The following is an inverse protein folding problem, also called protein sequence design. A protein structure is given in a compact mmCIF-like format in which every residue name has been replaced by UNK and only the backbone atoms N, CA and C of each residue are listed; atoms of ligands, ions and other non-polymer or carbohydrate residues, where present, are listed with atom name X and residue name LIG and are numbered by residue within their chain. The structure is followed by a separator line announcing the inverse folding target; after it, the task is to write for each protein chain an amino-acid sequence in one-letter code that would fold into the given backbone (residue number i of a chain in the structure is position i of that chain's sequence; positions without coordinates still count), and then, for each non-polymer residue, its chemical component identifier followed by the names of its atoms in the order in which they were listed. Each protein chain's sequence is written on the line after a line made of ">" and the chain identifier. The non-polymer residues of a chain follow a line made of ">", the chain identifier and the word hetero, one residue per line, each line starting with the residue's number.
data_IF_955658066228
#
_entry.id   IF_955658066228
#
_cell.length_a   1.000
_cell.length_b   1.000
_cell.length_c   1.000
_cell.angle_alpha   90.00
_cell.angle_beta   90.00
_cell.angle_gamma   90.00
#
_symmetry.space_group_name_H-M   'P 1'
#
loop_
_entity.id
_entity.type
_entity.pdbx_description
1 polymer ?
#
# COMPACT_ATOMS: atom_id res chain seq x y z
N UNK A 1 -4.95 5.32 -22.93
CA UNK A 1 -4.52 4.14 -22.21
C UNK A 1 -2.54 3.40 -22.19
N UNK A 2 -1.87 3.38 -23.65
CA UNK A 2 -0.66 3.06 -23.58
C UNK A 2 -0.34 4.37 -22.73
N UNK A 3 -0.36 5.55 -22.74
CA UNK A 3 0.46 6.81 -22.11
C UNK A 3 0.76 6.76 -20.78
N UNK A 4 -0.20 6.34 -19.62
CA UNK A 4 -0.71 6.38 -18.88
C UNK A 4 0.26 5.38 -18.47
N UNK A 5 0.10 3.92 -18.71
CA UNK A 5 1.11 2.41 -18.22
C UNK A 5 1.95 2.60 -18.83
N UNK A 6 2.96 3.21 -19.92
CA UNK A 6 4.09 4.02 -20.47
C UNK A 6 4.77 4.90 -19.23
N UNK A 7 3.91 5.93 -18.62
CA UNK A 7 4.23 6.73 -17.48
C UNK A 7 4.39 6.06 -16.03
N UNK A 8 3.74 5.11 -15.74
CA UNK A 8 3.60 3.92 -14.56
C UNK A 8 4.82 3.22 -14.70
N UNK A 9 5.22 2.52 -15.60
CA UNK A 9 6.29 1.79 -15.91
C UNK A 9 7.44 2.59 -15.73
N UNK A 10 7.68 3.78 -16.61
CA UNK A 10 8.92 4.47 -16.26
C UNK A 10 8.96 5.04 -15.38
N UNK A 11 8.18 5.47 -14.31
CA UNK A 11 8.33 5.61 -12.76
C UNK A 11 8.80 4.87 -12.36
N UNK A 12 7.90 4.11 -11.96
CA UNK A 12 8.36 2.75 -11.05
C UNK A 12 9.82 2.07 -11.21
N UNK A 13 9.89 2.05 -12.78
CA UNK A 13 11.01 1.25 -12.93
C UNK A 13 12.34 2.34 -12.39
N UNK A 14 12.38 3.41 -12.32
CA UNK A 14 13.43 4.62 -11.74
C UNK A 14 13.31 4.50 -10.34
N UNK A 15 12.06 4.61 -9.73
CA UNK A 15 11.38 4.52 -8.55
C UNK A 15 12.17 3.24 -7.65
N UNK A 16 12.71 2.48 -7.94
CA UNK A 16 13.28 0.88 -7.47
C UNK A 16 14.23 0.79 -6.96
N UNK A 17 14.75 2.14 -7.66
CA UNK A 17 16.57 2.26 -7.14
C UNK A 17 16.44 3.11 -5.98
N UNK A 18 15.90 3.94 -5.52
CA UNK A 18 15.77 4.55 -4.17
C UNK A 18 15.63 3.47 -3.24
N UNK A 19 14.18 2.61 -3.35
CA UNK A 19 13.76 1.58 -2.76
C UNK A 19 14.47 0.83 -2.37
N UNK A 20 15.41 -0.01 -3.21
CA UNK A 20 15.79 -0.99 -2.72
C UNK A 20 16.97 -0.52 -2.40
N UNK A 21 17.77 0.76 -2.21
CA UNK A 21 18.62 1.68 -1.55
C UNK A 21 18.23 1.83 0.70
N UNK A 22 16.85 2.14 0.23
CA UNK A 22 16.26 2.15 1.32
C UNK A 22 16.44 0.89 2.39
N UNK A 23 15.40 -0.23 1.51
CA UNK A 23 15.24 -1.52 2.30
C UNK A 23 16.83 -2.05 2.56
N UNK A 24 18.01 -1.98 1.99
CA UNK A 24 19.13 -2.41 2.41
C UNK A 24 19.61 -1.70 3.77
N UNK A 25 19.44 0.10 3.73
CA UNK A 25 19.70 0.91 4.54
C UNK A 25 18.90 0.48 6.13
N UNK A 26 17.50 0.18 5.98
CA UNK A 26 16.91 -0.05 7.11
C UNK A 26 16.55 -1.86 8.10
N UNK A 27 17.63 -2.74 7.01
CA UNK A 27 17.93 -4.03 7.30
C UNK A 27 18.58 -4.30 8.40
N UNK A 28 17.99 -4.95 9.43
CA UNK A 28 17.03 -5.87 9.37
C UNK A 28 15.74 -5.65 10.10
N UNK A 29 15.52 -4.34 11.32
CA UNK A 29 14.74 -4.35 11.73
C UNK A 29 13.59 -3.82 11.40
N UNK A 30 13.49 -2.91 10.22
CA UNK A 30 12.59 -2.46 9.37
C UNK A 30 12.04 -3.21 8.10
N UNK A 31 12.24 -4.82 8.00
CA UNK A 31 12.64 -5.09 6.69
C UNK A 31 11.29 -6.02 6.52
N UNK A 32 9.90 -6.10 7.46
CA UNK A 32 8.88 -6.02 6.71
C UNK A 32 8.45 -4.70 5.84
N UNK A 33 8.39 -3.72 6.23
CA UNK A 33 7.74 -2.51 5.57
C UNK A 33 8.43 -2.18 4.79
N UNK A 34 9.92 -2.21 4.16
CA UNK A 34 11.05 -2.11 3.02
C UNK A 34 10.54 -3.12 1.91
N UNK A 35 10.27 -4.40 2.28
CA UNK A 35 10.05 -5.00 1.51
C UNK A 35 9.11 -5.68 0.80
N UNK A 36 7.90 -5.02 1.39
CA UNK A 36 6.41 -4.58 0.68
C UNK A 36 6.68 -3.12 -0.07
N UNK A 37 7.19 -2.12 0.53
CA UNK A 37 7.52 -1.24 -0.57
C UNK A 37 8.45 -1.51 -1.97
N UNK A 38 9.13 -2.63 -2.28
CA UNK A 38 9.93 -2.90 -3.24
C UNK A 38 8.99 -3.77 -3.76
N UNK A 39 8.00 -4.79 -3.16
CA UNK A 39 6.98 -5.98 -3.62
C UNK A 39 5.87 -4.60 -4.46
N UNK A 40 5.49 -4.00 -3.95
CA UNK A 40 4.39 -2.91 -4.76
C UNK A 40 4.92 -2.24 -6.02
N UNK A 41 6.47 -1.74 -6.01
CA UNK A 41 7.04 -1.55 -7.33
C UNK A 41 7.36 -2.37 -8.38
N UNK A 42 7.70 -3.73 -7.71
CA UNK A 42 7.95 -4.53 -8.98
C UNK A 42 6.45 -5.02 -9.15
N UNK A 43 5.56 -5.19 -8.54
CA UNK A 43 3.86 -5.11 -9.23
C UNK A 43 4.07 -4.17 -10.44
N UNK A 44 4.31 -2.91 -10.13
CA UNK A 44 3.25 -1.95 -10.87
C UNK A 44 4.79 -1.90 -12.36
N UNK A 45 5.68 -2.52 -11.96
CA UNK A 45 6.31 -2.75 -13.28
C UNK A 45 5.97 -3.91 -14.24
N UNK A 46 5.46 -4.45 -13.32
CA UNK A 46 5.42 -6.28 -14.18
C UNK A 46 4.03 -5.57 -14.66
N UNK A 47 2.91 -5.58 -13.79
CA UNK A 47 1.86 -4.72 -14.42
C UNK A 47 2.04 -3.98 -15.80
N UNK A 48 2.87 -2.92 -15.71
CA UNK A 48 2.80 -2.18 -16.92
C UNK A 48 3.87 -2.57 -17.79
N UNK A 49 4.44 -3.50 -17.74
CA UNK A 49 4.83 -4.10 -18.76
C UNK A 49 3.94 -5.16 -19.43
N UNK A 50 3.50 -6.09 -18.77
CA UNK A 50 2.23 -6.79 -19.40
C UNK A 50 1.31 -6.03 -19.97
N UNK A 51 0.52 -4.59 -19.38
CA UNK A 51 -0.41 -3.47 -20.05
C UNK A 51 0.21 -3.57 -21.50
N UNK A 52 1.46 -2.98 -22.13
CA UNK A 52 2.38 -3.09 -23.26
C UNK A 52 2.11 -3.82 -24.28
N UNK A 53 2.92 -5.08 -23.86
CA UNK A 53 2.76 -6.54 -24.16
C UNK A 53 1.23 -6.47 -24.89
N UNK A 54 -0.01 -6.44 -24.49
CA UNK A 54 -1.75 -6.49 -24.41
C UNK A 54 -2.08 -7.30 -23.96
N UNK A 55 -1.35 -8.25 -22.34
CA UNK A 55 -1.56 -9.41 -21.97
C UNK A 55 -2.81 -8.69 -20.52
N UNK A 56 -4.02 -9.57 -20.84
CA UNK A 56 -5.40 -9.04 -19.87
C UNK A 56 -5.07 -9.00 -18.41
N UNK A 57 -4.64 -9.82 -18.21
CA UNK A 57 -3.80 -10.31 -16.86
C UNK A 57 -2.98 -8.85 -16.26
N UNK A 58 -2.40 -8.23 -17.11
CA UNK A 58 -2.52 -6.75 -16.68
C UNK A 58 -3.31 -6.24 -15.77
N UNK A 59 -4.67 -5.88 -15.56
CA UNK A 59 -5.43 -4.95 -14.88
C UNK A 59 -4.95 -6.01 -13.36
N UNK A 60 -5.48 -7.28 -13.89
CA UNK A 60 -5.35 -8.52 -12.24
C UNK A 60 -4.19 -7.86 -11.33
N UNK A 61 -3.08 -7.44 -12.01
CA UNK A 61 -2.05 -7.40 -11.22
C UNK A 61 -2.05 -6.59 -10.75
N UNK A 62 -1.86 -5.13 -11.20
CA UNK A 62 -2.58 -3.34 -10.70
C UNK A 62 -3.73 -3.69 -10.20
N UNK A 63 -4.30 -4.04 -9.52
CA UNK A 63 -5.15 -4.10 -8.25
C UNK A 63 -4.78 -4.87 -6.99
N UNK A 64 -3.72 -5.82 -7.67
CA UNK A 64 -3.44 -6.19 -6.42
C UNK A 64 -2.18 -5.50 -5.89
N UNK A 65 -1.75 -4.63 -6.26
CA UNK A 65 -0.66 -3.73 -6.11
C UNK A 65 -1.10 -2.79 -4.66
N UNK A 66 -2.54 -2.85 -4.33
CA UNK A 66 -3.12 -2.04 -3.61
C UNK A 66 -2.68 -2.55 -1.70
N UNK A 67 -2.67 -3.72 -2.04
CA UNK A 67 -2.08 -4.90 -0.92
C UNK A 67 -0.58 -4.80 -0.05
N UNK A 68 0.45 -4.91 -0.83
CA UNK A 68 2.09 -4.11 -0.68
C UNK A 68 1.75 -2.74 -0.37
N UNK A 69 1.42 -1.99 -0.56
CA UNK A 69 1.45 -0.54 -0.44
C UNK A 69 0.46 -0.28 0.96
N UNK A 70 -0.21 -1.17 1.57
CA UNK A 70 -1.12 -1.62 2.95
C UNK A 70 -0.18 -2.13 3.66
N UNK A 71 0.31 -2.77 3.40
CA UNK A 71 1.50 -3.56 4.30
C UNK A 71 2.44 -3.17 4.09
N UNK A 72 3.48 -2.36 3.46
CA UNK A 72 4.13 -1.02 3.80
C UNK A 72 4.22 -0.60 4.82
N UNK A 73 3.03 0.31 4.82
CA UNK A 73 2.54 1.02 5.78
C UNK A 73 2.52 0.65 7.13
N UNK A 74 2.08 -0.43 7.08
CA UNK A 74 1.85 -1.45 8.51
C UNK A 74 3.77 -1.71 8.85
N UNK A 75 4.14 -1.92 8.10
CA UNK A 75 5.50 -2.76 8.79
C UNK A 75 6.62 -1.66 8.75
N UNK A 76 6.70 -0.06 8.08
CA UNK A 76 7.07 1.15 8.63
C UNK A 76 6.32 1.57 10.10
N UNK A 77 5.11 1.41 10.29
CA UNK A 77 4.81 1.78 11.40
C UNK A 77 5.22 0.73 12.97
N UNK A 78 5.43 -0.58 12.34
CA UNK A 78 6.11 -1.37 13.41
C UNK A 78 7.29 -1.08 13.84
N UNK A 79 7.81 -0.35 12.44
CA UNK A 79 9.28 -0.12 12.98
C UNK A 79 9.65 0.94 14.00
N UNK A 80 8.26 2.22 13.81
CA UNK A 80 7.72 3.40 14.93
C UNK A 80 7.75 2.90 15.79
N UNK A 81 6.84 1.83 16.25
CA UNK A 81 6.57 1.09 17.86
C UNK A 81 7.21 -0.07 17.83
N UNK A 82 8.28 0.13 18.49
CA UNK A 82 9.22 -0.31 19.12
C UNK A 82 8.85 -1.28 20.18
N UNK A 83 9.10 -2.54 20.25
CA UNK A 83 8.62 -3.23 21.28
C UNK A 83 9.12 -2.94 22.61
N UNK A 84 9.92 -2.41 22.64
CA UNK A 84 9.97 -2.11 24.17
C UNK A 84 9.23 -0.95 24.87
N UNK A 85 8.47 -0.25 23.99
CA UNK A 85 7.21 0.66 24.42
C UNK A 85 5.95 0.41 24.14
N UNK A 86 5.39 -0.96 23.48
CA UNK A 86 4.26 -1.21 23.65
C UNK A 86 3.78 -1.72 25.05
N UNK A 87 4.32 -2.40 25.83
CA UNK A 87 3.87 -2.79 26.93
C UNK A 87 3.21 -4.36 26.77
N UNK A 88 3.02 -4.83 25.64
CA UNK A 88 2.40 -6.22 24.75
C UNK A 88 3.36 -6.85 24.55
N UNK A 89 3.25 -8.25 24.67
CA UNK A 89 4.33 -9.26 25.14
C UNK A 89 4.52 -9.59 23.22
N UNK A 90 5.62 -9.72 22.99
CA UNK A 90 6.38 -9.32 21.47
C UNK A 90 5.50 -10.55 20.85
N UNK A 91 5.25 -11.70 21.33
CA UNK A 91 4.65 -12.82 20.46
C UNK A 91 3.30 -12.75 20.70
N UNK A 92 2.55 -11.64 21.10
CA UNK A 92 0.96 -11.24 20.60
C UNK A 92 0.98 -10.35 19.52
N UNK A 93 1.76 -9.46 19.75
CA UNK A 93 2.55 -8.11 18.83
C UNK A 93 2.74 -8.52 17.42
N UNK A 94 3.44 -9.73 17.09
CA UNK A 94 3.82 -10.78 16.46
C UNK A 94 2.49 -11.22 15.17
N UNK A 95 2.01 -11.85 16.33
CA UNK A 95 0.50 -12.35 15.92
C UNK A 95 -0.61 -11.71 15.50
N UNK A 96 -1.02 -10.52 15.98
CA UNK A 96 -1.86 -9.04 15.26
C UNK A 96 -0.74 -8.59 13.97
N UNK A 97 0.21 -8.48 13.83
CA UNK A 97 0.49 -8.52 12.57
C UNK A 97 0.24 -9.64 11.87
N UNK A 98 0.72 -10.74 11.73
CA UNK A 98 0.15 -11.76 11.13
C UNK A 98 -1.30 -11.66 10.84
N UNK A 99 -2.15 -12.10 11.74
CA UNK A 99 -3.59 -11.48 11.54
C UNK A 99 -4.21 -10.32 10.17
N UNK A 100 -3.40 -9.55 11.07
CA UNK A 100 -3.66 -8.03 9.56
C UNK A 100 -2.94 -8.57 8.21
N UNK A 101 -1.40 -9.33 7.98
CA UNK A 101 -1.03 -9.86 7.03
C UNK A 101 -1.88 -11.13 6.11
N UNK A 102 -2.86 -11.47 7.17
CA UNK A 102 -3.92 -12.55 6.27
C UNK A 102 -4.95 -12.24 5.88
N UNK A 103 -5.63 -10.82 6.80
CA UNK A 103 -6.63 -10.42 6.30
C UNK A 103 -6.18 -9.51 4.62
N UNK A 104 -5.34 -9.05 4.37
CA UNK A 104 -4.77 -8.14 3.46
C UNK A 104 -4.52 -9.10 2.32
N UNK A 105 -4.21 -10.24 2.71
CA UNK A 105 -3.83 -11.35 1.81
C UNK A 105 -5.13 -11.96 1.00
N UNK A 106 -5.94 -12.43 1.87
CA UNK A 106 -6.87 -12.91 1.77
C UNK A 106 -8.12 -11.65 0.89
N UNK A 107 -8.21 -10.79 1.39
CA UNK A 107 -8.95 -9.27 0.32
C UNK A 107 -8.41 -9.38 -0.77
N UNK A 108 -6.88 -9.45 -0.63
CA UNK A 108 -6.39 -9.48 -2.06
C UNK A 108 -6.77 -10.65 -3.64
N UNK A 109 -6.60 -12.03 -2.45
CA UNK A 109 -7.12 -13.08 -2.94
C UNK A 109 -8.47 -12.97 -3.76
N UNK A 110 -9.36 -12.17 -2.98
CA UNK A 110 -10.99 -12.38 -3.58
C UNK A 110 -11.05 -11.03 -4.60
N UNK A 111 -10.29 -10.19 -4.02
CA UNK A 111 -10.07 -8.88 -5.36
C UNK A 111 -9.95 -9.70 -6.71
N UNK A 112 -8.69 -10.36 -6.76
CA UNK A 112 -7.85 -11.41 -7.78
C UNK A 112 -8.82 -11.88 -8.81
N UNK A 113 -9.09 -13.06 -7.63
CA UNK A 113 -10.53 -14.02 -8.43
C UNK A 113 -11.59 -13.86 -8.78
N UNK A 114 -12.24 -12.66 -8.47
CA UNK A 114 -13.55 -11.88 -8.61
C UNK A 114 -12.69 -11.04 -9.93
N UNK A 115 -11.93 -10.36 -9.85
CA UNK A 115 -11.14 -9.90 -11.22
C UNK A 115 -11.30 -10.43 -12.59
N UNK A 116 -10.27 -11.72 -12.28
CA UNK A 116 -9.93 -12.98 -13.08
C UNK A 116 -11.45 -13.20 -13.78
N UNK A 117 -12.43 -13.60 -12.94
CA UNK A 117 -13.51 -13.94 -13.43
C UNK A 117 -14.08 -13.15 -14.00
N UNK A 118 -14.15 -11.59 -13.96
CA UNK A 118 -14.65 -10.81 -14.52
C UNK A 118 -14.23 -10.33 -15.81
N UNK A 119 -13.27 -11.01 -16.33
CA UNK A 119 -12.43 -10.74 -16.80
C UNK A 119 -12.68 -12.19 -18.16
N UNK A 120 -12.86 -13.22 -17.84
CA UNK A 120 -13.40 -14.62 -18.58
C UNK A 120 -14.33 -14.50 -19.52
N UNK A 121 -14.67 -15.18 -20.68
CA UNK A 121 -15.60 -15.14 -21.86
C UNK A 121 -16.81 -15.36 -21.35
N UNK A 122 -16.92 -16.01 -20.24
CA UNK A 122 -17.94 -16.60 -19.52
C UNK A 122 -17.90 -15.99 -18.08
N UNK A 123 -18.59 -14.34 -17.51
CA UNK A 123 -18.34 -13.94 -16.54
C UNK A 123 -18.91 -15.12 -15.18
N UNK A 124 -18.47 -15.37 -14.18
CA UNK A 124 -18.96 -16.57 -13.35
C UNK A 124 -20.18 -15.42 -12.06
N UNK A 125 -21.41 -15.95 -11.75
CA UNK A 125 -21.89 -15.53 -11.29
C UNK A 125 -21.53 -14.89 -10.14
N UNK A 126 -21.88 -13.38 -9.71
CA UNK A 126 -21.29 -13.34 -8.21
C UNK A 126 -19.23 -12.94 -8.50
N UNK A 127 -18.73 -12.70 -9.61
CA UNK A 127 -17.85 -12.34 -9.59
C UNK A 127 -17.30 -10.82 -8.88
N UNK A 128 -18.22 -9.77 -9.53
CA UNK A 128 -18.27 -8.49 -9.12
C UNK A 128 -18.33 -8.18 -7.72
N UNK A 129 -19.27 -9.57 -6.90
CA UNK A 129 -19.76 -9.09 -5.43
C UNK A 129 -18.55 -9.73 -4.42
N UNK A 130 -17.26 -10.61 -5.18
CA UNK A 130 -15.95 -11.12 -5.09
C UNK A 130 -15.29 -10.17 -4.53
N UNK A 131 -15.12 -9.14 -6.09
CA UNK A 131 -14.33 -7.63 -5.80
C UNK A 131 -14.71 -6.82 -5.26
N UNK A 132 -15.99 -6.62 -5.11
CA UNK A 132 -16.97 -5.39 -3.98
C UNK A 132 -16.22 -6.19 -2.29
N UNK A 133 -16.62 -6.94 -1.92
CA UNK A 133 -15.88 -7.51 -0.41
C UNK A 133 -14.46 -7.71 -0.52
N UNK A 134 -13.71 -8.11 -1.66
CA UNK A 134 -12.37 -7.55 -1.55
C UNK A 134 -12.07 -6.33 -0.96
N UNK A 135 -12.32 -5.61 -1.96
CA UNK A 135 -12.10 -3.86 -1.81
C UNK A 135 -12.99 -3.52 -0.48
N UNK A 136 -14.04 -4.07 -0.10
CA UNK A 136 -14.33 -3.60 1.40
C UNK A 136 -13.42 -4.04 2.71
N UNK A 137 -12.95 -4.93 2.64
CA UNK A 137 -11.98 -5.72 3.66
C UNK A 137 -10.55 -4.84 3.64
N UNK A 138 -10.11 -4.46 2.07
CA UNK A 138 -9.30 -3.95 1.87
C UNK A 138 -9.14 -2.31 2.88
N UNK A 139 -10.32 -1.90 2.69
CA UNK A 139 -11.15 -0.43 3.25
C UNK A 139 -10.91 -0.59 4.80
N UNK A 140 -11.06 -1.70 5.15
CA UNK A 140 -11.16 -2.28 6.51
C UNK A 140 -10.27 -2.07 7.42
N UNK A 141 -9.37 -2.84 6.70
CA UNK A 141 -8.06 -3.10 6.92
C UNK A 141 -7.18 -1.67 7.16
N UNK A 142 -7.39 -0.53 5.84
CA UNK A 142 -7.15 0.87 6.13
C UNK A 142 -7.25 1.56 7.22
N UNK A 143 -9.45 1.20 7.41
CA UNK A 143 -9.24 2.09 9.14
C UNK A 143 -8.90 1.38 9.80
N UNK A 144 -8.36 0.28 10.18
CA UNK A 144 -7.81 -0.22 11.31
C UNK A 144 -6.32 -0.09 11.48
N UNK A 145 -5.50 -0.04 9.94
CA UNK A 145 -4.07 1.19 10.00
C UNK A 145 -4.25 2.51 10.62
N UNK A 146 -5.16 3.22 10.62
CA UNK A 146 -5.09 4.49 10.63
C UNK A 146 -5.66 4.66 12.61
N UNK A 147 -6.74 3.74 12.90
CA UNK A 147 -6.66 3.17 14.36
C UNK A 147 -5.25 3.78 15.09
N UNK A 148 -5.16 2.56 14.39
CA UNK A 148 -3.12 2.00 15.20
C UNK A 148 -2.23 3.06 15.38
N UNK A 149 -2.19 3.89 13.84
CA UNK A 149 -1.48 4.80 13.66
C UNK A 149 -1.32 5.93 14.69
N UNK A 150 -3.05 6.08 14.41
CA UNK A 150 -3.58 7.46 15.67
C UNK A 150 -3.28 6.97 17.14
N UNK A 151 -3.21 5.84 17.33
CA UNK A 151 -2.97 5.01 18.87
C UNK A 151 -1.61 5.38 18.97
N UNK A 152 -0.63 4.65 18.38
CA UNK A 152 1.38 5.22 18.09
C UNK A 152 1.43 6.34 18.18
N UNK A 153 0.55 7.85 17.84
CA UNK A 153 1.18 8.70 17.65
C UNK A 153 0.65 9.43 19.12
N UNK A 154 -0.58 9.18 19.56
CA UNK A 154 -1.12 9.38 21.50
C UNK A 154 0.24 8.76 22.26
N UNK A 155 0.39 7.61 22.07
CA UNK A 155 1.28 6.70 22.86
C UNK A 155 2.48 7.94 22.97
N UNK A 156 3.14 7.72 21.62
CA UNK A 156 4.19 8.82 21.83
C UNK A 156 4.62 10.15 21.88
N UNK A 157 3.43 11.01 22.29
CA UNK A 157 2.99 12.24 22.43
C UNK A 157 3.00 12.51 24.04
N UNK A 158 2.41 11.14 24.79
CA UNK A 158 2.81 10.72 26.22
C UNK A 158 3.93 10.59 26.27
N UNK A 159 4.95 10.23 25.71
CA UNK A 159 6.21 9.53 26.13
C UNK A 159 7.24 10.60 25.86
N UNK A 160 7.19 11.43 24.67
CA UNK A 160 7.72 12.63 24.46
C UNK A 160 7.87 13.70 25.27
N UNK A 161 7.48 13.81 26.79
CA UNK A 161 8.15 14.50 28.00
C UNK A 161 9.57 13.62 28.33
N UNK A 162 9.56 12.63 27.82
CA UNK A 162 11.61 11.86 28.50
C UNK A 162 12.60 11.81 27.10
N UNK A 163 12.12 11.45 25.79
CA UNK A 163 13.24 11.10 24.99
C UNK A 163 12.51 11.59 23.68
N UNK A 164 13.09 12.39 22.78
CA UNK A 164 12.27 12.86 21.47
C UNK A 164 13.00 12.16 20.36
N UNK A 165 13.03 10.89 19.76
CA UNK A 165 13.86 10.50 18.31
C UNK A 165 13.19 11.32 17.39
N UNK A 166 14.05 11.97 17.03
CA UNK A 166 13.26 12.89 15.72
C UNK A 166 13.16 12.22 14.13
N UNK A 167 13.38 11.10 14.28
CA UNK A 167 13.36 9.99 13.33
C UNK A 167 11.93 9.06 13.25
N UNK A 168 11.23 8.47 14.02
CA UNK A 168 10.22 8.11 14.73
C UNK A 168 8.93 8.76 13.90
N UNK A 169 9.55 10.13 14.70
CA UNK A 169 8.80 11.40 14.19
C UNK A 169 8.24 11.37 12.72
N UNK A 170 9.53 11.36 12.03
CA UNK A 170 9.65 11.14 10.23
C UNK A 170 8.59 10.47 9.65
N UNK A 171 9.00 8.95 10.15
CA UNK A 171 8.11 8.00 10.02
C UNK A 171 6.76 8.13 9.73
N UNK A 172 6.52 8.17 11.45
CA UNK A 172 5.19 8.53 11.45
C UNK A 172 3.87 9.15 10.78
N UNK A 173 4.88 10.90 10.20
CA UNK A 173 4.38 11.80 9.19
C UNK A 173 4.43 11.22 8.04
N UNK A 174 5.32 10.19 7.28
CA UNK A 174 5.26 9.54 6.15
C UNK A 174 4.45 8.65 6.07
N UNK A 175 3.66 7.72 7.06
CA UNK A 175 2.96 6.82 7.25
C UNK A 175 1.56 7.83 7.34
N UNK A 176 1.24 9.01 8.30
CA UNK A 176 0.10 9.53 7.48
C UNK A 176 -0.37 9.98 6.26
N UNK A 177 0.67 10.42 5.61
CA UNK A 177 0.88 11.78 4.20
C UNK A 177 0.16 10.38 3.74
N UNK A 178 1.05 9.20 3.52
CA UNK A 178 0.22 7.64 2.86
C UNK A 178 -0.75 7.17 2.92
N UNK A 179 -1.47 6.95 4.30
CA UNK A 179 -2.61 6.40 4.44
C UNK A 179 -3.54 7.63 3.93
N UNK A 180 -3.33 8.87 3.63
CA UNK A 180 -4.41 9.42 2.86
C UNK A 180 -4.69 9.10 1.39
N UNK A 181 -3.08 9.08 0.88
CA UNK A 181 -3.62 8.67 -0.52
C UNK A 181 -3.74 7.43 -0.84
N UNK A 182 -3.55 6.60 0.36
CA UNK A 182 -4.09 5.21 -0.34
C UNK A 182 -5.15 4.98 0.37
N UNK A 183 -5.78 5.86 0.97
CA UNK A 183 -7.47 5.85 1.50
C UNK A 183 -8.46 6.56 0.08
N UNK A 184 -7.46 8.02 -0.50
CA UNK A 184 -8.34 8.30 -2.26
C UNK A 184 -8.32 7.15 -2.91
N UNK A 185 -7.07 6.27 -2.97
CA UNK A 185 -7.15 5.38 -4.25
C UNK A 185 -8.13 4.12 -3.75
N UNK A 186 -8.63 3.63 -2.16
CA UNK A 186 -9.25 2.57 -2.17
C UNK A 186 -10.64 3.16 -2.82
N UNK A 187 -11.06 4.61 -2.09
CA UNK A 187 -12.62 4.79 -1.98
C UNK A 187 -12.40 5.14 -3.36
N UNK A 188 -11.84 5.29 -4.59
CA UNK A 188 -12.39 5.29 -6.12
C UNK A 188 -12.22 3.86 -6.41
N UNK A 189 -11.36 2.99 -6.24
CA UNK A 189 -11.68 1.35 -6.27
C UNK A 189 -13.58 0.86 -6.37
N UNK A 190 -13.23 1.08 -4.89
CA UNK A 190 -14.53 0.69 -4.73
C UNK A 190 -15.26 1.62 -5.21
N UNK A 191 -15.75 3.17 -5.51
CA UNK A 191 -16.65 3.56 -6.29
C UNK A 191 -16.64 3.29 -7.94
N UNK A 192 -15.24 2.64 -8.71
CA UNK A 192 -15.46 2.29 -9.62
C UNK A 192 -16.41 0.87 -9.64
N UNK A 193 -16.09 -0.02 -8.40
CA UNK A 193 -16.34 -1.25 -8.80
C UNK A 193 -18.38 -1.29 -8.21
N UNK A 194 -18.76 -0.15 -7.54
CA UNK A 194 -19.86 0.27 -6.84
C UNK A 194 -20.78 1.09 -7.79
N UNK A 195 -20.16 1.64 -8.84
CA UNK A 195 -20.99 2.67 -9.69
C UNK A 195 -21.36 1.82 -10.75
N UNK A 196 -22.20 2.22 -11.61
CA UNK A 196 -22.69 2.00 -13.52
C UNK A 196 -22.49 3.06 -14.41
N UNK A 197 -21.01 4.28 -13.59
CA UNK A 197 -20.55 5.61 -14.11
C UNK A 197 -19.36 4.77 -15.37
N UNK A 198 -19.30 5.27 -16.57
CA UNK A 198 -18.41 4.73 -17.70
C UNK A 198 -17.34 5.39 -17.02
N UNK A 199 -17.97 6.84 -16.85
CA UNK A 199 -16.35 7.41 -16.75
C UNK A 199 -15.07 7.32 -15.34
N UNK A 200 -16.03 5.75 -14.54
CA UNK A 200 -14.80 5.72 -13.26
C UNK A 200 -14.58 4.37 -13.86
N UNK A 201 -14.77 3.86 -15.21
CA UNK A 201 -13.96 2.54 -15.34
C UNK A 201 -12.43 2.77 -15.20
N UNK A 202 -12.09 1.59 -14.44
CA UNK A 202 -10.59 1.95 -14.61
C UNK A 202 -10.02 1.35 -15.71
N UNK A 203 -10.42 1.07 -16.90
CA UNK A 203 -9.69 0.57 -18.02
C UNK A 203 -10.54 1.41 -19.36
N UNK A 204 -11.93 1.99 -19.15
CA UNK A 204 -12.03 3.04 -20.25
C UNK A 204 -12.31 3.93 -19.48
N UNK A 205 -12.44 4.46 -18.72
CA UNK A 205 -12.98 5.72 -17.67
C UNK A 205 -11.61 7.27 -18.23
N UNK A 206 -12.34 8.41 -17.47
CA UNK A 206 -11.71 9.37 -18.14
C UNK A 206 -10.16 9.42 -17.63
N UNK A 207 -9.49 9.72 -18.16
CA UNK A 207 -8.00 9.56 -18.52
C UNK A 207 -7.65 10.78 -17.26
N UNK A 208 -7.75 11.31 -16.97
CA UNK A 208 -7.78 12.29 -15.85
C UNK A 208 -8.42 11.90 -14.78
N UNK A 209 -9.60 11.97 -14.51
CA UNK A 209 -9.80 10.25 -13.30
C UNK A 209 -8.80 9.31 -13.08
N UNK A 210 -8.50 8.72 -13.95
CA UNK A 210 -7.39 7.89 -13.69
C UNK A 210 -5.93 8.31 -13.20
N UNK A 211 -5.32 9.07 -13.70
CA UNK A 211 -4.28 10.01 -13.30
C UNK A 211 -4.61 10.24 -11.69
N UNK A 212 -5.52 11.19 -11.66
CA UNK A 212 -5.84 11.52 -10.39
C UNK A 212 -6.03 11.06 -9.09
N UNK A 213 -6.76 9.88 -9.12
CA UNK A 213 -7.57 8.80 -8.27
C UNK A 213 -6.91 7.39 -8.25
N UNK A 214 -6.16 6.97 -9.63
CA UNK A 214 -5.48 6.20 -9.91
C UNK A 214 -3.89 6.28 -9.57
N UNK A 215 -3.12 6.64 -10.34
CA UNK A 215 -1.83 6.82 -10.59
C UNK A 215 -1.46 7.77 -9.58
N UNK A 216 -1.35 9.13 -9.22
CA UNK A 216 -1.16 10.10 -8.38
C UNK A 216 -1.37 9.59 -6.94
N UNK A 217 -2.58 8.81 -6.41
CA UNK A 217 -2.73 9.02 -4.93
C UNK A 217 -1.91 7.80 -4.52
N UNK A 218 -1.36 6.36 -5.56
CA UNK A 218 -0.33 5.66 -5.02
C UNK A 218 1.19 5.96 -5.57
N UNK A 219 1.61 6.81 -6.16
CA UNK A 219 3.15 7.49 -6.11
C UNK A 219 3.07 8.29 -5.16
N UNK A 220 2.25 9.26 -4.95
CA UNK A 220 2.72 10.53 -3.63
C UNK A 220 2.58 9.60 -2.13
N UNK A 221 2.18 8.42 -2.35
CA UNK A 221 1.93 7.76 -1.25
C UNK A 221 3.52 7.14 -0.98
N UNK A 222 3.81 6.05 -1.98
CA UNK A 222 5.39 5.59 -2.85
C UNK A 222 6.63 6.90 -2.06
N UNK A 223 6.64 7.94 -2.70
CA UNK A 223 7.03 8.73 -2.32
C UNK A 223 7.18 9.63 -1.16
N UNK A 224 6.26 9.64 -0.35
CA UNK A 224 6.26 10.00 0.89
C UNK A 224 7.02 8.71 2.06
N UNK A 225 6.46 7.47 1.38
CA UNK A 225 7.40 6.29 2.22
C UNK A 225 9.17 6.28 1.50
N UNK A 226 9.52 7.03 0.40
CA UNK A 226 10.79 6.63 -0.21
C UNK A 226 11.61 8.08 0.92
N UNK A 227 10.66 9.02 0.96
CA UNK A 227 11.36 10.20 1.22
C UNK A 227 11.78 9.83 2.62
N UNK A 228 10.93 9.51 3.39
CA UNK A 228 11.02 9.29 5.17
C UNK A 228 11.71 8.04 5.37
N UNK A 229 11.90 7.01 4.37
CA UNK A 229 13.26 5.80 4.84
C UNK A 229 14.43 6.87 4.22
N UNK A 230 14.43 7.43 3.59
CA UNK A 230 15.69 8.16 2.83
C UNK A 230 16.19 9.57 4.20
N UNK A 231 15.33 9.47 4.56
CA UNK A 231 15.80 10.87 5.77
C UNK A 231 15.96 9.76 7.15
N UNK A 232 15.56 8.79 7.72
CA UNK A 232 15.54 7.95 8.64
C UNK A 232 17.00 6.54 8.44
N UNK A 233 17.44 6.67 7.27
CA UNK A 233 18.63 5.80 7.12
C UNK A 233 19.95 5.86 8.14
N UNK A 234 20.34 6.89 8.79
CA UNK A 234 21.34 7.12 9.89
C UNK A 234 20.51 6.58 11.00
N UNK A 235 19.37 6.74 11.71
CA UNK A 235 18.78 6.67 12.90
C UNK A 235 19.14 5.11 13.83
N UNK A 236 19.45 4.44 12.94
CA UNK A 236 19.64 3.02 13.68
C UNK A 236 20.61 3.07 14.83
N UNK A 237 21.80 4.51 15.27
CA UNK A 237 22.68 4.57 16.05
C UNK A 237 21.52 4.84 17.81
N UNK A 238 21.14 5.66 17.60
CA UNK A 238 20.02 6.54 18.45
C UNK A 238 18.95 6.45 18.78
N UNK A 239 18.16 4.94 18.75
CA UNK A 239 17.07 4.30 18.92
C UNK A 239 16.97 3.50 19.86
#
# INVERSE_FOLDING_TARGET
>A
MTAITTAELAIYAVLIIPVIYVLVTHFPHGILGWFYLQAFCLLRIIAGGMALGNNPSALIVANVGLSPLLLAGSGILHEVVSPSGSGVDPKVEWVIVLMFHLLVVAATALVASGGSALQSASPAAGALNKVKAGVGILLLAWVILIVVTAIASCRRRRQSSRISSSNGAKLLIGVYIALVFIGIRLVYTLAAFTSNNPELNPVTGNTAILVCLSLLPELIATLSFVTVGLMTRHGHRDM
#
